data_IF_197502131632
#
_entry.id   IF_197502131632
#
_cell.length_a   1.000
_cell.length_b   1.000
_cell.length_c   1.000
_cell.angle_alpha   90.00
_cell.angle_beta   90.00
_cell.angle_gamma   90.00
#
_symmetry.space_group_name_H-M   'P 1'
#
loop_
_entity.id
_entity.type
_entity.pdbx_description
1 polymer ?
#
# COMPACT_ATOMS: atom_id res chain seq x y z
N UNK A 1 -24.90 28.63 11.27
CA UNK A 1 -23.42 28.58 11.12
C UNK A 1 -23.31 28.21 9.33
N UNK A 2 -24.08 28.95 8.07
CA UNK A 2 -23.79 29.11 7.01
C UNK A 2 -22.58 29.89 6.19
N UNK A 3 -21.44 29.34 6.74
CA UNK A 3 -20.13 30.24 5.52
C UNK A 3 -19.96 28.74 4.56
N UNK A 4 -19.67 29.35 3.84
CA UNK A 4 -18.74 28.84 2.31
C UNK A 4 -20.16 29.07 0.99
N UNK A 5 -21.05 29.77 0.28
CA UNK A 5 -21.08 30.05 -1.20
C UNK A 5 -20.33 30.35 -1.66
N UNK A 6 -18.86 30.52 -1.80
CA UNK A 6 -17.85 31.20 -2.11
C UNK A 6 -18.39 30.66 -3.63
N UNK A 7 -18.65 31.23 -4.47
CA UNK A 7 -18.70 30.87 -6.24
C UNK A 7 -18.01 29.86 -6.11
N UNK A 8 -17.84 28.76 -6.23
CA UNK A 8 -17.00 27.50 -6.92
C UNK A 8 -17.03 26.96 -8.00
N UNK A 9 -15.36 28.05 -8.40
CA UNK A 9 -15.23 28.03 -9.77
C UNK A 9 -15.59 26.33 -10.11
N UNK A 10 -16.56 26.73 -11.38
CA UNK A 10 -16.29 24.90 -12.20
C UNK A 10 -14.82 24.87 -12.00
N UNK A 11 -14.65 23.29 -11.97
CA UNK A 11 -13.28 22.58 -12.19
C UNK A 11 -13.28 22.41 -14.01
N UNK A 12 -12.63 22.52 -14.27
CA UNK A 12 -12.01 21.77 -15.41
C UNK A 12 -12.21 20.24 -15.50
N UNK A 13 -12.64 19.66 -16.64
CA UNK A 13 -13.22 18.47 -16.57
C UNK A 13 -12.01 16.75 -16.58
N UNK A 14 -10.60 17.65 -16.60
CA UNK A 14 -9.41 16.81 -16.36
C UNK A 14 -8.90 16.58 -15.51
N UNK A 15 -9.29 17.52 -14.44
CA UNK A 15 -9.28 17.96 -13.03
C UNK A 15 -10.44 16.84 -12.52
N UNK A 16 -11.68 17.10 -12.43
CA UNK A 16 -12.65 16.58 -12.27
C UNK A 16 -11.58 14.97 -12.36
N UNK A 17 -11.90 14.17 -13.13
CA UNK A 17 -11.35 12.64 -13.60
C UNK A 17 -10.15 12.74 -12.52
N UNK A 18 -8.85 13.39 -13.01
CA UNK A 18 -7.60 13.15 -12.23
C UNK A 18 -7.98 13.22 -10.68
N UNK A 19 -9.12 13.86 -9.99
CA UNK A 19 -9.19 14.17 -8.15
C UNK A 19 -10.36 12.97 -8.32
N UNK A 20 -11.06 11.78 -8.86
CA UNK A 20 -11.95 10.71 -8.94
C UNK A 20 -10.91 10.00 -9.13
N UNK A 21 -9.95 9.78 -9.90
CA UNK A 21 -9.26 8.41 -9.99
C UNK A 21 -8.24 8.63 -8.79
N UNK A 22 -7.57 9.54 -8.22
CA UNK A 22 -7.07 9.81 -6.98
C UNK A 22 -7.99 9.09 -5.38
N UNK A 23 -9.25 9.82 -5.77
CA UNK A 23 -10.12 10.01 -4.84
C UNK A 23 -10.23 8.43 -4.33
N UNK A 24 -10.92 7.77 -5.31
CA UNK A 24 -10.97 6.54 -5.61
C UNK A 24 -9.58 5.59 -4.95
N UNK A 25 -8.36 5.46 -5.39
CA UNK A 25 -7.55 4.64 -4.68
C UNK A 25 -6.78 5.16 -3.83
N UNK A 26 -6.92 6.16 -3.53
CA UNK A 26 -6.29 6.55 -1.99
C UNK A 26 -7.71 5.84 -1.31
N UNK A 27 -8.65 6.38 -1.21
CA UNK A 27 -9.74 5.24 -0.26
C UNK A 27 -9.67 4.45 -0.42
N UNK A 28 -9.53 3.40 -1.63
CA UNK A 28 -9.45 1.85 -1.23
C UNK A 28 -8.70 1.84 -0.39
N UNK A 29 -6.93 2.29 -0.32
CA UNK A 29 -5.55 1.82 -0.23
C UNK A 29 -6.12 1.99 1.39
N UNK A 30 -6.67 3.27 2.18
CA UNK A 30 -7.05 3.50 3.52
C UNK A 30 -7.95 2.44 3.86
N UNK A 31 -9.25 2.02 3.24
CA UNK A 31 -10.00 0.74 3.48
C UNK A 31 -9.23 -0.56 3.82
N UNK A 32 -8.61 -0.65 3.03
CA UNK A 32 -8.00 -1.98 2.23
C UNK A 32 -6.79 -2.11 2.62
N UNK A 33 -6.05 -1.61 3.03
CA UNK A 33 -4.54 -2.14 3.43
C UNK A 33 -4.52 -2.80 4.71
N UNK A 34 -3.92 -4.05 4.64
CA UNK A 34 -3.66 -4.23 5.89
C UNK A 34 -2.88 -4.14 6.81
N UNK A 35 -1.47 -3.39 6.13
CA UNK A 35 -0.39 -2.63 7.50
C UNK A 35 -1.01 -1.55 7.88
N UNK A 36 -2.33 -0.91 7.00
CA UNK A 36 -2.70 0.31 8.07
C UNK A 36 -3.51 -0.26 9.15
N UNK A 37 -4.58 -1.30 8.79
CA UNK A 37 -4.84 -1.55 9.90
C UNK A 37 -4.25 -2.50 11.17
N UNK A 38 -3.22 -3.38 10.82
CA UNK A 38 -2.63 -3.77 11.92
C UNK A 38 -2.06 -2.37 13.11
N UNK A 39 -1.40 -0.69 12.01
CA UNK A 39 -1.00 -0.30 12.59
C UNK A 39 -1.85 0.73 13.58
N UNK A 40 -3.47 0.51 13.11
CA UNK A 40 -4.07 1.30 13.71
C UNK A 40 -4.98 0.53 14.50
N UNK A 41 -5.01 -0.74 14.62
CA UNK A 41 -5.66 -1.97 15.88
C UNK A 41 -4.44 -2.62 15.89
N UNK A 42 -4.05 -2.90 15.72
CA UNK A 42 -2.90 -4.14 16.24
C UNK A 42 -3.03 -5.11 15.63
N UNK A 43 -2.27 -6.00 15.65
CA UNK A 43 -1.93 -7.66 14.33
C UNK A 43 -3.45 -8.50 14.98
N UNK A 44 -4.02 -8.59 14.46
CA UNK A 44 -5.24 -10.06 14.38
C UNK A 44 -5.04 -10.79 13.29
N UNK A 45 -4.66 -11.86 13.61
CA UNK A 45 -4.74 -13.29 12.13
C UNK A 45 -6.19 -13.20 11.38
N UNK A 46 -7.34 -13.12 12.45
CA UNK A 46 -8.66 -13.75 11.61
C UNK A 46 -8.65 -12.70 10.01
N UNK A 47 -8.26 -11.05 10.61
CA UNK A 47 -8.28 -10.36 9.77
C UNK A 47 -7.42 -9.66 8.78
N UNK A 48 -6.00 -10.45 8.60
CA UNK A 48 -5.18 -10.77 7.90
C UNK A 48 -5.47 -12.01 6.91
N UNK A 49 -5.84 -12.80 7.57
CA UNK A 49 -6.78 -13.92 6.79
C UNK A 49 -7.83 -13.58 5.91
N UNK A 50 -8.70 -12.82 6.30
CA UNK A 50 -9.60 -12.09 5.49
C UNK A 50 -9.09 -11.04 4.59
N UNK A 51 -7.85 -10.26 4.73
CA UNK A 51 -7.35 -9.57 3.81
C UNK A 51 -6.36 -10.35 2.27
N UNK A 52 -5.97 -11.44 3.39
CA UNK A 52 -5.32 -12.40 2.33
C UNK A 52 -5.78 -13.13 0.99
N UNK A 53 -7.00 -14.13 1.75
CA UNK A 53 -8.53 -14.86 0.95
C UNK A 53 -9.37 -13.36 -0.05
N UNK A 54 -9.45 -12.06 -0.07
CA UNK A 54 -9.70 -11.41 -1.39
C UNK A 54 -8.50 -10.90 -2.28
N UNK A 55 -7.39 -10.79 -1.37
CA UNK A 55 -6.40 -10.11 -3.11
C UNK A 55 -5.99 -11.36 -3.33
N UNK A 56 -5.55 -12.20 -2.44
CA UNK A 56 -4.70 -13.62 -2.96
C UNK A 56 -5.22 -14.22 -4.36
N UNK A 57 -6.41 -14.62 -4.30
CA UNK A 57 -7.16 -14.61 -6.14
C UNK A 57 -6.92 -14.04 -7.26
N UNK A 58 -6.87 -12.45 -6.55
CA UNK A 58 -7.08 -11.23 -7.59
C UNK A 58 -5.89 -11.27 -7.92
N UNK A 59 -4.59 -11.35 -7.20
CA UNK A 59 -3.06 -11.45 -7.47
C UNK A 59 -2.47 -12.63 -8.84
N UNK A 60 -3.35 -13.43 -7.82
CA UNK A 60 -3.12 -15.10 -8.81
C UNK A 60 -3.72 -14.98 -10.35
N UNK A 61 -4.56 -14.52 -10.29
CA UNK A 61 -5.74 -14.30 -11.34
C UNK A 61 -4.57 -12.95 -12.72
N UNK A 62 -4.51 -11.95 -11.68
CA UNK A 62 -3.65 -11.15 -12.76
C UNK A 62 -2.26 -11.64 -13.17
N UNK A 63 -1.48 -12.52 -12.42
CA UNK A 63 -0.39 -13.09 -12.70
C UNK A 63 -0.85 -14.50 -13.73
N UNK A 64 -1.41 -14.95 -13.69
CA UNK A 64 -1.77 -16.16 -14.44
C UNK A 64 -1.98 -15.72 -15.89
N UNK A 65 -3.05 -14.88 -16.30
CA UNK A 65 -3.45 -13.88 -16.78
C UNK A 65 -3.13 -13.01 -18.23
N UNK A 66 -2.40 -12.16 -17.36
CA UNK A 66 -1.88 -10.67 -17.84
C UNK A 66 -0.57 -10.74 -17.67
N UNK A 67 0.31 -11.16 -16.47
CA UNK A 67 1.42 -10.48 -16.33
C UNK A 67 2.59 -11.53 -16.57
N UNK A 68 1.97 -12.82 -16.23
CA UNK A 68 3.22 -14.40 -16.38
C UNK A 68 4.37 -14.00 -16.07
N UNK A 69 4.45 -13.25 -14.48
CA UNK A 69 5.79 -13.54 -13.77
C UNK A 69 5.95 -14.84 -13.34
N UNK A 70 7.30 -15.09 -13.46
CA UNK A 70 7.67 -16.36 -12.76
C UNK A 70 7.48 -16.14 -10.94
N UNK A 71 6.51 -17.25 -10.80
CA UNK A 71 6.23 -17.68 -9.40
C UNK A 71 5.65 -18.57 -9.05
N UNK A 72 5.88 -19.17 -8.00
CA UNK A 72 5.88 -20.55 -7.63
C UNK A 72 4.75 -20.25 -6.46
N UNK A 73 3.56 -21.10 -7.08
CA UNK A 73 2.33 -21.28 -6.35
C UNK A 73 2.27 -22.19 -4.91
N UNK A 74 3.53 -23.00 -4.69
CA UNK A 74 3.59 -24.13 -3.73
C UNK A 74 4.07 -22.76 -2.41
N UNK A 75 5.34 -22.00 -2.98
CA UNK A 75 5.91 -21.46 -1.77
C UNK A 75 5.29 -19.85 -1.09
N UNK A 76 4.79 -20.16 -2.55
CA UNK A 76 4.44 -18.36 -2.80
C UNK A 76 5.43 -17.01 -2.96
N UNK A 77 6.25 -17.37 -3.69
CA UNK A 77 7.71 -17.12 -3.84
C UNK A 77 8.25 -16.39 -5.40
N UNK A 78 8.24 -15.30 -5.88
CA UNK A 78 8.68 -14.00 -4.65
C UNK A 78 7.31 -13.41 -4.44
N UNK A 79 7.45 -13.16 -3.22
CA UNK A 79 6.04 -12.47 -2.90
C UNK A 79 5.80 -11.26 -3.38
N UNK A 80 6.28 -10.20 -3.86
CA UNK A 80 6.36 -8.91 -4.70
C UNK A 80 5.74 -9.20 -5.61
N UNK A 81 5.49 -10.45 -6.47
CA UNK A 81 4.60 -10.40 -7.35
C UNK A 81 3.30 -10.18 -7.35
N UNK A 82 2.69 -10.74 -5.97
CA UNK A 82 1.37 -10.99 -5.73
C UNK A 82 1.51 -9.64 -5.49
N UNK A 83 2.02 -8.93 -4.26
CA UNK A 83 1.93 -7.41 -4.39
C UNK A 83 1.62 -6.58 -5.40
N UNK A 84 2.81 -6.96 -6.06
CA UNK A 84 2.29 -5.78 -7.53
C UNK A 84 1.22 -6.32 -8.38
N UNK A 85 0.96 -7.34 -8.44
CA UNK A 85 -0.27 -7.54 -9.06
C UNK A 85 -1.63 -6.97 -8.52
N UNK A 86 -1.81 -7.13 -7.28
CA UNK A 86 -2.80 -6.50 -6.58
C UNK A 86 -3.42 -5.16 -6.22
N UNK A 87 -1.79 -4.40 -6.89
CA UNK A 87 -1.47 -2.76 -6.82
C UNK A 87 -1.62 -2.30 -8.32
N UNK A 88 -1.52 -3.02 -8.71
CA UNK A 88 -1.98 -3.04 -10.56
C UNK A 88 -3.72 -3.00 -10.74
N UNK A 89 -3.89 -3.87 -10.09
CA UNK A 89 -5.72 -4.54 -10.12
C UNK A 89 -6.23 -3.06 -9.53
N UNK A 90 -5.65 -2.54 -8.26
CA UNK A 90 -6.11 -1.28 -7.48
C UNK A 90 -6.17 -0.13 -8.43
N UNK A 91 -4.90 -0.07 -9.07
CA UNK A 91 -4.50 1.05 -9.93
C UNK A 91 -6.06 1.16 -11.09
N UNK A 92 -6.27 -0.04 -11.83
CA UNK A 92 -7.06 -0.04 -12.90
C UNK A 92 -8.08 0.31 -13.10
N UNK A 93 -8.98 -0.92 -11.51
CA UNK A 93 -10.22 -0.54 -10.76
C UNK A 93 -10.78 0.58 -10.79
N UNK A 94 -9.92 1.23 -9.90
CA UNK A 94 -10.01 3.20 -9.98
C UNK A 94 -10.06 3.79 -10.90
N UNK A 95 -9.12 3.73 -11.85
CA UNK A 95 -9.89 4.18 -12.98
C UNK A 95 -10.71 3.91 -13.88
N UNK A 96 -11.30 2.42 -13.60
CA UNK A 96 -12.47 2.19 -14.48
C UNK A 96 -13.83 2.52 -13.66
N UNK A 97 -13.65 2.62 -12.26
CA UNK A 97 -14.57 3.23 -11.35
C UNK A 97 -14.56 4.77 -11.39
N UNK A 98 -13.78 5.23 -11.68
CA UNK A 98 -13.75 6.76 -11.58
C UNK A 98 -13.98 7.47 -13.31
N UNK A 99 -13.99 6.66 -14.48
CA UNK A 99 -14.44 6.71 -15.56
C UNK A 99 -16.11 6.53 -16.14
N UNK A 100 -16.41 5.46 -15.11
CA UNK A 100 -18.09 5.21 -14.82
C UNK A 100 -18.62 6.39 -14.36
N UNK A 101 -17.81 6.87 -13.25
CA UNK A 101 -18.22 8.19 -12.01
C UNK A 101 -18.61 9.18 -12.93
N UNK A 102 -17.40 9.47 -13.80
CA UNK A 102 -16.84 10.69 -13.92
C UNK A 102 -18.26 11.21 -15.53
N UNK A 103 -19.05 9.72 -15.47
CA UNK A 103 -19.95 9.58 -17.25
C UNK A 103 -21.33 9.80 -16.57
N UNK A 104 -21.21 9.36 -15.24
CA UNK A 104 -22.48 9.35 -14.54
C UNK A 104 -22.90 10.60 -13.72
N UNK A 105 -21.70 11.57 -13.22
CA UNK A 105 -21.74 12.54 -12.36
C UNK A 105 -21.36 14.18 -13.58
N UNK A 106 -22.51 14.08 -14.36
CA UNK A 106 -22.12 15.47 -15.30
C UNK A 106 -22.80 16.44 -14.63
N UNK A 107 -23.44 16.48 -13.87
CA UNK A 107 -24.12 17.90 -13.18
C UNK A 107 -23.77 18.36 -11.88
N UNK A 108 -22.78 17.93 -11.64
CA UNK A 108 -21.87 18.32 -10.57
C UNK A 108 -20.22 19.74 -10.95
N UNK A 109 -20.48 20.94 -10.40
CA UNK A 109 -19.48 21.68 -10.85
C UNK A 109 -18.32 21.60 -10.29
N UNK A 110 -18.31 20.93 -9.13
CA UNK A 110 -16.85 20.86 -8.46
C UNK A 110 -16.94 19.55 -7.45
N UNK A 111 -16.14 19.09 -6.77
CA UNK A 111 -15.74 18.61 -6.03
C UNK A 111 -15.23 19.00 -4.87
N UNK A 112 -15.41 20.24 -4.49
CA UNK A 112 -14.86 20.31 -3.33
C UNK A 112 -14.54 20.18 -1.85
N UNK A 113 -16.04 19.86 -1.50
CA UNK A 113 -16.44 18.63 -0.51
C UNK A 113 -16.07 17.15 -0.59
N UNK A 114 -15.78 16.61 -1.26
CA UNK A 114 -14.58 15.28 -1.87
C UNK A 114 -13.51 15.49 -1.09
N UNK A 115 -12.87 16.75 -1.66
CA UNK A 115 -11.70 17.58 -1.96
C UNK A 115 -11.16 17.66 0.03
N UNK A 116 -11.96 18.34 0.54
CA UNK A 116 -12.08 18.70 1.89
C UNK A 116 -11.95 17.09 2.71
N UNK A 117 -12.73 16.44 2.51
CA UNK A 117 -12.62 14.89 3.39
C UNK A 117 -11.40 14.08 2.86
N UNK A 118 -11.07 13.93 1.66
CA UNK A 118 -9.51 13.38 0.95
C UNK A 118 -8.74 14.05 1.73
N UNK A 119 -8.60 15.04 2.09
CA UNK A 119 -7.25 16.13 2.70
C UNK A 119 -7.29 15.57 4.56
N UNK A 120 -8.42 15.49 4.96
CA UNK A 120 -8.35 15.20 6.17
C UNK A 120 -7.85 13.57 6.11
N UNK A 121 -8.29 12.54 5.61
CA UNK A 121 -7.98 11.23 5.35
C UNK A 121 -6.78 11.13 4.96
N UNK A 122 -6.05 11.85 4.47
CA UNK A 122 -4.98 11.78 3.65
C UNK A 122 -3.70 12.05 4.80
N UNK A 123 -4.34 13.14 5.69
CA UNK A 123 -3.35 13.49 6.97
C UNK A 123 -3.57 12.49 7.99
N UNK A 124 -4.53 12.12 8.16
CA UNK A 124 -5.10 10.79 9.32
C UNK A 124 -4.16 9.90 8.71
N UNK A 125 -4.16 9.38 7.33
CA UNK A 125 -3.37 8.15 7.31
C UNK A 125 -1.65 8.51 7.47
N UNK A 126 -1.21 9.49 7.17
CA UNK A 126 0.38 9.72 6.90
C UNK A 126 0.59 9.98 8.68
N UNK A 127 -0.24 10.63 9.32
CA UNK A 127 0.00 10.48 10.64
C UNK A 127 0.33 9.12 11.20
N UNK A 128 -0.34 8.23 10.77
CA UNK A 128 -0.40 6.43 11.41
C UNK A 128 0.52 5.91 11.04
N UNK A 129 0.88 5.85 9.59
CA UNK A 129 1.67 5.38 9.05
C UNK A 129 3.38 5.94 9.93
N UNK A 130 3.50 7.32 9.47
CA UNK A 130 4.90 7.92 10.14
C UNK A 130 5.21 8.10 11.13
N UNK A 131 4.03 7.69 12.21
CA UNK A 131 3.83 7.13 13.73
C UNK A 131 4.13 6.15 14.02
N UNK A 132 3.82 4.86 13.18
CA UNK A 132 4.26 3.53 13.38
C UNK A 132 5.47 3.51 12.74
N UNK A 133 6.11 3.87 11.71
CA UNK A 133 6.95 3.51 11.39
C UNK A 133 8.09 3.90 12.08
N UNK A 134 7.72 5.25 12.59
CA UNK A 134 8.68 5.17 13.47
C UNK A 134 9.08 4.66 15.09
N UNK A 135 7.76 4.00 15.09
CA UNK A 135 8.42 3.30 16.65
C UNK A 135 8.81 2.03 15.99
N UNK A 136 8.68 1.56 14.49
CA UNK A 136 9.13 -0.05 14.33
C UNK A 136 10.82 0.31 14.35
N UNK A 137 10.74 2.01 14.20
CA UNK A 137 12.62 2.26 13.66
C UNK A 137 13.25 2.36 15.07
N UNK A 138 12.24 2.79 16.15
CA UNK A 138 12.80 3.16 17.80
C UNK A 138 13.46 1.33 18.03
N UNK A 139 12.66 0.45 17.55
CA UNK A 139 12.56 -0.78 18.12
C UNK A 139 13.77 -1.66 16.96
N UNK A 140 14.64 -2.41 17.45
CA UNK A 140 15.13 -2.88 16.51
C UNK A 140 14.83 -4.82 16.34
N UNK A 141 13.67 -4.81 15.98
CA UNK A 141 12.89 -5.65 15.72
C UNK A 141 13.37 -6.45 14.13
N UNK A 142 13.57 -5.01 13.35
CA UNK A 142 14.14 -5.47 11.40
C UNK A 142 14.94 -5.73 11.50
N UNK A 143 16.17 -6.20 12.70
CA UNK A 143 17.82 -6.44 12.19
C UNK A 143 18.43 -7.09 13.43
N UNK A 144 17.46 -8.29 13.46
CA UNK A 144 17.52 -9.10 15.07
C UNK A 144 19.42 -9.50 14.47
N UNK A 145 19.79 -9.47 15.77
CA UNK A 145 21.42 -10.04 16.15
C UNK A 145 21.32 -11.36 15.62
N UNK A 146 22.80 -11.57 14.67
CA UNK A 146 22.72 -12.66 13.83
C UNK A 146 23.11 -13.74 14.59
N UNK A 147 22.71 -14.90 14.08
CA UNK A 147 23.30 -16.03 15.11
C UNK A 147 24.13 -16.45 14.71
N UNK A 148 25.46 -17.26 15.38
CA UNK A 148 26.44 -18.22 14.75
C UNK A 148 26.71 -19.20 13.28
N UNK A 149 24.99 -19.66 13.31
CA UNK A 149 24.99 -20.43 12.17
C UNK A 149 24.98 -19.76 10.70
N UNK A 150 24.09 -18.29 11.06
CA UNK A 150 24.19 -17.21 9.79
C UNK A 150 25.80 -16.81 9.80
N UNK A 151 26.60 -16.66 10.49
CA UNK A 151 27.84 -16.15 10.42
C UNK A 151 28.35 -17.31 9.54
N UNK A 152 28.22 -18.42 9.77
CA UNK A 152 29.27 -19.28 9.38
C UNK A 152 28.31 -19.94 8.00
N UNK A 153 27.45 -19.40 7.36
CA UNK A 153 27.02 -19.90 6.19
C UNK A 153 27.26 -18.57 4.71
N UNK A 154 27.80 -19.71 3.64
CA UNK A 154 28.24 -18.81 2.67
C UNK A 154 27.09 -17.57 2.15
N UNK A 155 28.06 -16.34 2.24
CA UNK A 155 26.78 -15.00 1.91
C UNK A 155 25.74 -15.34 0.80
N UNK A 156 26.26 -16.06 -0.52
CA UNK A 156 25.69 -16.45 -1.73
C UNK A 156 24.47 -16.84 -1.07
N UNK A 157 24.25 -18.11 -0.36
CA UNK A 157 23.18 -19.14 -0.35
C UNK A 157 21.88 -18.28 0.80
N UNK A 158 22.38 -17.02 1.62
CA UNK A 158 21.79 -16.25 2.35
C UNK A 158 20.63 -15.65 1.55
N UNK A 159 18.71 -15.72 1.67
CA UNK A 159 18.21 -15.15 1.22
C UNK A 159 17.88 -13.60 1.34
N UNK A 160 19.45 -12.51 1.99
CA UNK A 160 19.16 -11.72 1.86
C UNK A 160 20.64 -10.69 2.16
N UNK A 161 20.84 -11.27 1.43
CA UNK A 161 22.66 -11.18 0.84
C UNK A 161 23.27 -9.68 1.08
N UNK A 162 22.44 -9.03 0.12
CA UNK A 162 22.83 -7.31 0.33
C UNK A 162 22.65 -7.09 1.65
N UNK A 163 21.34 -7.01 2.40
CA UNK A 163 20.96 -6.68 3.80
C UNK A 163 22.33 -7.32 4.83
N UNK A 164 22.71 -8.79 4.53
CA UNK A 164 23.35 -9.00 5.25
C UNK A 164 25.16 -8.16 5.23
N UNK A 165 24.74 -8.13 4.05
CA UNK A 165 26.44 -7.73 3.90
C UNK A 165 27.20 -6.42 4.39
N UNK A 166 25.72 -5.37 4.15
CA UNK A 166 26.09 -4.00 5.13
C UNK A 166 26.11 -4.27 6.52
N UNK A 167 25.05 -4.80 7.17
CA UNK A 167 25.11 -4.75 8.38
C UNK A 167 25.71 -5.90 9.54
N UNK A 168 26.07 -6.97 8.73
CA UNK A 168 27.79 -7.71 9.27
C UNK A 168 28.62 -7.16 9.30
N UNK A 169 29.04 -5.98 8.38
CA UNK A 169 30.42 -4.59 8.56
C UNK A 169 29.95 -3.84 9.53
N UNK A 170 28.89 -3.50 9.76
CA UNK A 170 28.31 -2.52 10.87
C UNK A 170 28.83 -2.85 12.08
N UNK A 171 28.28 -4.61 12.44
CA UNK A 171 28.68 -4.96 13.70
C UNK A 171 29.75 -5.28 14.32
N UNK A 172 30.63 -5.73 13.36
CA UNK A 172 32.24 -6.37 13.27
C UNK A 172 33.23 -4.89 13.45
N UNK A 173 32.61 -3.52 13.42
CA UNK A 173 33.34 -2.19 13.50
C UNK A 173 33.05 -1.95 14.91
N UNK A 174 32.28 -2.19 15.34
CA UNK A 174 31.75 -1.89 16.78
C UNK A 174 32.37 -2.82 18.05
N UNK A 175 32.99 -3.87 17.38
CA UNK A 175 33.86 -4.51 18.15
C UNK A 175 35.66 -4.22 18.42
#
# INVERSE_FOLDING_TARGET
MTANSLNSIPWARTKKFIFLFFFIYFVWHFLFSPDLYVMMFGYNESVFNWFDKFYMPIGLWLNDYILHFAFDKETFQPESVIDFSEHLFFILASLLIASIWFFLDRKRKSYNDLHFWLTILLRLALSIITVGYGIEKLIPVQMPTPNLYQLTNSLGNQKWVTMAITWSRENLSNV
#
